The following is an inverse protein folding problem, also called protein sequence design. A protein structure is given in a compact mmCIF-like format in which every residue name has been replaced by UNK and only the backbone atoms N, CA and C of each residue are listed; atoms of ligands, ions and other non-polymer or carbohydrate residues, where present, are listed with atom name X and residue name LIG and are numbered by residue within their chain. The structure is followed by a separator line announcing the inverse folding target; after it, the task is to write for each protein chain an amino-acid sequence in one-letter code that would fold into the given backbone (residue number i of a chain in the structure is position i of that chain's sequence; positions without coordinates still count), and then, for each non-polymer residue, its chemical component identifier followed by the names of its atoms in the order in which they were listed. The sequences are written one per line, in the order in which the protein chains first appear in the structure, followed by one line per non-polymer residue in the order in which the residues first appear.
data_IF_824393379711
#
_entry.id   IF_824393379711
#
_cell.length_a   1.000
_cell.length_b   1.000
_cell.length_c   1.000
_cell.angle_alpha   90.00
_cell.angle_beta   90.00
_cell.angle_gamma   90.00
#
_symmetry.space_group_name_H-M   'P 1'
#
loop_
_entity.id
_entity.type
_entity.pdbx_description
1 polymer ?
#
# COMPACT_ATOMS: atom_id res chain seq x y z
N UNK A 1 -21.01 -24.60 5.28
CA UNK A 1 -20.40 -23.28 6.17
C UNK A 1 -19.45 -22.57 5.18
N UNK A 2 -19.89 -21.43 4.60
CA UNK A 2 -18.96 -20.25 3.35
C UNK A 2 -17.97 -19.97 4.45
N UNK A 3 -16.54 -20.31 4.03
CA UNK A 3 -15.83 -19.37 4.48
C UNK A 3 -16.06 -18.23 3.90
N UNK A 4 -15.84 -16.47 4.83
CA UNK A 4 -15.89 -15.93 4.25
C UNK A 4 -14.41 -15.10 3.11
N UNK A 5 -14.84 -14.47 2.15
CA UNK A 5 -13.94 -14.27 0.92
C UNK A 5 -13.01 -13.31 2.07
N UNK A 6 -11.54 -13.06 1.53
CA UNK A 6 -10.53 -12.68 2.13
C UNK A 6 -10.45 -11.10 1.62
N UNK A 7 -10.86 -10.44 2.83
CA UNK A 7 -11.29 -8.96 2.74
C UNK A 7 -9.80 -8.66 2.33
N UNK A 8 -9.66 -7.58 0.57
CA UNK A 8 -8.95 -6.86 0.13
C UNK A 8 -8.77 -5.55 0.69
N UNK A 9 -7.58 -5.45 1.01
CA UNK A 9 -6.63 -4.47 1.08
C UNK A 9 -5.96 -3.56 -0.29
N UNK A 10 -5.78 -3.06 -0.25
CA UNK A 10 -4.24 -2.20 -1.37
C UNK A 10 -3.13 -1.61 0.02
N UNK A 11 -1.98 -2.12 -0.60
CA UNK A 11 -1.01 -1.23 0.51
C UNK A 11 0.37 -0.52 0.05
N UNK A 12 0.49 0.52 -0.06
CA UNK A 12 1.34 1.30 -0.81
C UNK A 12 2.21 1.28 0.47
N UNK A 13 3.77 1.80 -0.27
CA UNK A 13 5.47 1.93 0.01
C UNK A 13 5.34 2.52 1.50
N UNK A 14 4.42 3.41 1.76
CA UNK A 14 4.37 3.94 2.86
C UNK A 14 3.93 3.29 4.14
N UNK A 15 3.36 2.23 3.92
CA UNK A 15 2.57 1.58 5.24
C UNK A 15 3.48 0.05 4.93
N UNK A 16 3.71 -0.74 4.00
CA UNK A 16 4.81 -1.45 3.34
C UNK A 16 5.98 -1.16 4.01
N UNK A 17 6.50 0.08 3.93
CA UNK A 17 8.33 0.12 4.28
C UNK A 17 8.68 -0.31 5.93
N UNK A 18 7.10 -0.25 6.77
CA UNK A 18 7.03 -0.39 8.10
C UNK A 18 7.19 -1.85 8.61
N UNK A 19 7.26 -2.43 7.28
CA UNK A 19 7.26 -4.24 7.41
C UNK A 19 8.79 -4.71 7.91
N UNK A 20 9.76 -3.56 7.40
CA UNK A 20 11.14 -3.57 7.52
C UNK A 20 11.80 -2.32 8.18
N UNK A 21 11.02 -1.71 8.90
CA UNK A 21 11.68 -0.69 9.62
C UNK A 21 10.91 -0.26 10.75
N UNK A 22 11.20 -0.05 12.09
CA UNK A 22 10.23 0.67 12.98
C UNK A 22 10.04 1.98 12.93
N UNK A 23 8.24 2.37 12.44
CA UNK A 23 7.86 3.44 12.30
C UNK A 23 6.54 3.84 13.52
N UNK A 24 5.91 4.79 13.45
CA UNK A 24 4.75 5.32 14.05
C UNK A 24 3.72 4.49 14.10
N UNK A 25 3.61 3.84 12.39
CA UNK A 25 2.64 2.68 12.31
C UNK A 25 2.86 1.44 11.90
N UNK A 26 4.23 0.40 12.88
CA UNK A 26 4.37 -0.28 12.54
C UNK A 26 3.74 -1.41 13.12
N UNK A 27 3.00 -1.33 13.99
CA UNK A 27 2.19 -2.17 14.78
C UNK A 27 0.75 -2.23 13.56
N UNK A 28 0.39 -1.51 13.39
CA UNK A 28 -0.45 -1.82 12.56
C UNK A 28 -0.42 -2.45 10.74
N UNK A 29 1.14 -2.64 10.51
CA UNK A 29 1.53 -2.92 9.33
C UNK A 29 1.78 -4.11 9.71
N UNK A 30 2.49 -4.46 10.58
CA UNK A 30 2.50 -6.08 10.99
C UNK A 30 1.14 -6.84 11.30
N UNK A 31 0.09 -5.92 11.82
CA UNK A 31 -1.38 -6.53 11.88
C UNK A 31 -1.70 -7.11 10.68
N UNK A 32 -1.51 -6.31 9.46
CA UNK A 32 -2.04 -6.76 8.30
C UNK A 32 -1.26 -8.05 8.28
N UNK A 33 -0.41 -8.13 8.12
CA UNK A 33 0.73 -9.21 7.49
C UNK A 33 0.21 -10.41 8.53
N UNK A 34 -0.14 -10.43 9.63
CA UNK A 34 -0.19 -11.41 10.51
C UNK A 34 -1.93 -12.09 10.37
N UNK A 35 -2.85 -10.39 9.57
CA UNK A 35 -3.97 -11.23 9.65
C UNK A 35 -4.41 -12.04 8.17
N UNK A 36 -3.04 -12.39 7.42
CA UNK A 36 -3.38 -12.90 6.64
C UNK A 36 -4.06 -14.57 6.43
N UNK A 37 -4.31 -15.16 6.07
CA UNK A 37 -5.00 -15.22 5.28
C UNK A 37 -6.38 -14.62 4.80
N UNK A 38 -6.72 -14.21 5.81
CA UNK A 38 -8.21 -13.57 6.33
C UNK A 38 -8.58 -12.02 5.78
N UNK A 39 -7.21 -11.73 5.32
CA UNK A 39 -7.27 -10.31 4.14
C UNK A 39 -5.95 -10.90 3.32
N UNK A 40 -6.42 -9.78 2.08
CA UNK A 40 -5.94 -9.87 1.04
C UNK A 40 -4.71 -8.83 0.97
N UNK A 41 -3.75 -8.76 0.61
CA UNK A 41 -2.99 -7.93 0.35
C UNK A 41 -2.16 -7.65 -0.92
N UNK A 42 -3.07 -6.58 -1.57
CA UNK A 42 -2.60 -6.34 -3.13
C UNK A 42 -1.80 -4.76 -3.25
N UNK A 43 -0.84 -5.23 -4.50
CA UNK A 43 -0.28 -4.03 -4.39
C UNK A 43 0.50 -3.46 -6.26
N UNK A 44 0.63 -2.64 -6.86
CA UNK A 44 0.72 -2.59 -7.99
C UNK A 44 2.32 -3.09 -8.18
N UNK A 45 2.88 -3.58 -8.99
CA UNK A 45 4.29 -4.30 -8.96
C UNK A 45 5.30 -2.96 -8.61
N UNK A 46 4.75 -2.09 -8.98
CA UNK A 46 5.55 -0.48 -8.19
C UNK A 46 6.01 -0.19 -7.19
N UNK A 47 5.11 -1.27 -6.53
CA UNK A 47 5.60 -1.05 -4.71
C UNK A 47 6.99 -1.75 -4.31
N UNK A 48 7.44 -3.19 -4.95
CA UNK A 48 9.02 -3.72 -4.78
C UNK A 48 9.85 -2.09 -5.22
N UNK A 49 9.96 -1.36 -6.44
CA UNK A 49 10.74 -0.67 -6.63
C UNK A 49 10.89 1.16 -5.85
N UNK A 50 9.62 1.37 -5.04
CA UNK A 50 9.63 1.97 -4.21
C UNK A 50 9.77 2.13 -2.87
N UNK A 51 9.35 0.42 -2.52
CA UNK A 51 10.23 0.27 -0.81
C UNK A 51 11.60 -0.66 -1.49
N UNK A 52 12.39 0.10 -2.58
CA UNK A 52 13.36 -0.72 -2.88
C UNK A 52 14.46 1.17 -2.44
N UNK A 53 14.19 1.90 -2.93
CA UNK A 53 14.33 3.29 -3.06
C UNK A 53 14.39 4.07 -1.56
N UNK A 54 13.04 3.29 -0.67
CA UNK A 54 12.93 3.87 0.77
C UNK A 54 14.19 3.23 1.47
N UNK A 55 14.76 2.33 1.41
CA UNK A 55 15.27 1.37 2.02
C UNK A 55 17.10 1.49 1.58
N UNK A 56 17.32 2.17 0.09
CA UNK A 56 18.15 3.04 -0.29
C UNK A 56 18.34 4.04 0.03
N UNK A 57 17.68 5.19 0.50
CA UNK A 57 17.21 6.45 1.38
C UNK A 57 17.86 6.43 2.55
N UNK A 58 17.03 5.06 3.20
CA UNK A 58 17.44 5.07 4.54
C UNK A 58 18.52 4.47 5.04
N UNK A 59 19.17 3.35 4.22
CA UNK A 59 20.69 2.91 4.56
C UNK A 59 21.89 3.81 4.35
N UNK A 60 21.84 5.14 3.18
CA UNK A 60 22.52 5.90 3.00
C UNK A 60 22.27 6.96 4.01
N UNK A 61 21.43 7.11 4.87
CA UNK A 61 21.65 8.23 6.01
C UNK A 61 21.78 7.14 7.02
N UNK A 62 21.96 5.77 7.15
CA UNK A 62 22.18 5.60 8.44
C UNK A 62 21.24 5.10 8.94
N UNK A 63 20.25 5.31 8.83
CA UNK A 63 18.74 4.73 9.58
C UNK A 63 18.64 3.24 9.42
N UNK A 64 19.09 2.43 8.95
CA UNK A 64 19.02 0.77 8.61
C UNK A 64 19.82 0.54 7.92
N UNK A 65 20.65 -0.85 8.67
CA UNK A 65 21.84 -1.41 8.44
C UNK A 65 21.84 -1.96 6.37
N UNK A 66 22.74 -2.17 6.04
CA UNK A 66 23.00 -2.96 4.84
C UNK A 66 22.25 -4.32 4.90
N UNK A 67 22.01 -4.90 5.82
CA UNK A 67 21.88 -6.83 6.18
C UNK A 67 20.15 -5.99 5.76
N UNK A 68 19.42 -5.08 6.94
CA UNK A 68 18.11 -4.34 6.57
C UNK A 68 17.85 -4.24 4.81
N UNK A 69 18.08 -3.24 4.18
CA UNK A 69 18.38 -3.17 3.01
C UNK A 69 18.14 -4.10 1.99
N UNK A 70 19.02 -5.15 2.12
CA UNK A 70 18.88 -6.37 1.38
C UNK A 70 18.18 -7.33 1.42
N UNK A 71 17.21 -7.03 2.55
CA UNK A 71 15.86 -7.93 3.24
C UNK A 71 15.09 -7.28 2.04
N UNK A 72 15.11 -6.05 2.46
CA UNK A 72 13.84 -5.98 1.28
C UNK A 72 13.80 -6.32 -0.23
N UNK A 73 14.58 -6.70 -0.89
CA UNK A 73 14.35 -7.17 -2.10
C UNK A 73 14.48 -8.80 -2.02
N UNK A 74 14.73 -9.60 -1.40
CA UNK A 74 14.47 -11.12 -0.86
C UNK A 74 12.82 -11.21 -0.27
N UNK A 75 12.51 -10.27 0.05
CA UNK A 75 11.26 -10.48 1.05
C UNK A 75 9.99 -9.93 0.34
N UNK A 76 10.23 -8.66 0.01
CA UNK A 76 8.78 -7.94 -0.28
C UNK A 76 8.20 -8.69 -1.03
N UNK A 77 8.96 -9.08 -2.54
CA UNK A 77 7.76 -10.06 -3.21
C UNK A 77 7.06 -10.90 -2.62
N UNK A 78 7.52 -12.03 -1.85
CA UNK A 78 6.76 -13.06 -0.60
C UNK A 78 5.71 -12.34 -0.22
N UNK A 79 5.49 -11.06 0.26
CA UNK A 79 4.91 -10.75 1.15
C UNK A 79 3.59 -10.33 1.23
N UNK A 80 3.20 -9.72 -0.27
CA UNK A 80 1.93 -9.44 -0.74
C UNK A 80 1.21 -11.13 -1.25
N UNK A 81 -0.14 -10.89 -1.14
CA UNK A 81 -1.04 -11.90 -1.60
C UNK A 81 -1.23 -11.63 -3.05
N UNK A 82 -1.17 -10.47 -3.75
CA UNK A 82 -0.85 -10.77 -5.10
C UNK A 82 -0.28 -8.94 -5.94
N UNK A 83 0.81 -9.55 -6.58
CA UNK A 83 1.43 -8.07 -6.93
C UNK A 83 0.80 -7.61 -8.57
N UNK A 84 0.11 -6.82 -8.95
CA UNK A 84 -0.43 -6.50 -10.03
C UNK A 84 0.40 -5.52 -11.26
N UNK A 85 0.46 -5.65 -12.32
CA UNK A 85 1.49 -5.01 -13.19
C UNK A 85 0.49 -3.85 -13.53
N UNK A 86 1.52 -2.76 -14.15
CA UNK A 86 1.01 -1.30 -14.01
C UNK A 86 -0.06 -1.42 -15.28
N UNK A 87 -0.01 -2.00 -16.45
CA UNK A 87 -0.43 -1.70 -17.89
C UNK A 87 -1.91 -1.80 -17.48
N UNK A 88 -2.72 -2.91 -16.80
CA UNK A 88 -4.65 -2.86 -16.70
C UNK A 88 -4.42 -1.77 -16.09
N UNK A 89 -3.98 -0.97 -15.33
CA UNK A 89 -4.19 -0.09 -13.73
C UNK A 89 -4.23 1.77 -14.97
N UNK A 90 -3.22 1.89 -16.17
CA UNK A 90 -3.11 2.82 -16.34
C UNK A 90 -4.01 3.54 -16.85
N UNK A 91 -5.36 3.26 -17.28
CA UNK A 91 -6.65 3.97 -17.68
C UNK A 91 -7.19 4.47 -16.43
N UNK A 92 -7.54 4.06 -15.54
CA UNK A 92 -7.67 4.19 -14.25
C UNK A 92 -6.96 5.52 -13.42
N UNK A 93 -5.72 4.81 -13.35
CA UNK A 93 -5.10 5.84 -13.15
C UNK A 93 -4.24 7.21 -14.08
N UNK A 94 -4.85 7.50 -15.11
CA UNK A 94 -5.18 8.37 -15.75
C UNK A 94 -6.18 8.99 -15.42
N UNK A 95 -7.70 8.72 -15.23
CA UNK A 95 -8.46 9.30 -14.61
C UNK A 95 -8.26 9.95 -13.54
N UNK A 96 -7.76 9.25 -12.38
CA UNK A 96 -7.46 9.58 -11.10
C UNK A 96 -6.42 11.09 -11.33
N UNK A 97 -5.32 10.64 -12.13
CA UNK A 97 -4.50 12.13 -12.16
C UNK A 97 -4.94 12.92 -12.80
N UNK A 98 -5.92 13.18 -13.34
CA UNK A 98 -6.79 14.53 -14.02
C UNK A 98 -7.81 15.04 -12.56
N UNK A 99 -8.16 13.86 -11.79
CA UNK A 99 -9.18 14.30 -10.96
C UNK A 99 -8.52 14.80 -10.03
N UNK A 100 -7.43 14.68 -9.61
CA UNK A 100 -6.70 15.07 -8.00
C UNK A 100 -5.50 16.19 -8.44
N UNK A 101 -5.35 16.15 -10.02
CA UNK A 101 -4.05 16.63 -10.44
C UNK A 101 -2.79 16.44 -9.37
N UNK A 102 -2.66 14.96 -9.66
CA UNK A 102 -1.79 14.33 -8.57
C UNK A 102 -0.83 13.21 -9.02
N UNK A 103 0.41 12.93 -8.95
CA UNK A 103 1.34 12.14 -9.87
C UNK A 103 0.55 10.53 -9.95
N UNK A 104 1.18 10.07 -10.67
CA UNK A 104 0.51 8.81 -11.06
C UNK A 104 1.07 7.55 -10.59
N UNK A 105 2.10 8.06 -9.89
CA UNK A 105 2.76 7.05 -8.64
C UNK A 105 1.25 6.49 -7.99
N UNK A 106 1.17 7.28 -6.97
CA UNK A 106 0.11 7.10 -6.45
C UNK A 106 -1.46 6.58 -6.69
N UNK A 107 -1.75 7.06 -8.08
CA UNK A 107 -2.82 7.07 -8.67
C UNK A 107 -2.75 5.56 -9.03
N UNK A 108 -1.62 4.75 -9.33
CA UNK A 108 -2.00 2.94 -9.46
C UNK A 108 -2.46 2.81 -8.68
N UNK A 109 -2.19 3.21 -7.14
CA UNK A 109 -2.90 2.17 -6.14
C UNK A 109 -4.62 2.67 -5.94
N UNK A 110 -4.67 3.77 -6.43
CA UNK A 110 -6.04 4.15 -6.33
C UNK A 110 -7.08 3.47 -7.43
N UNK A 111 -5.88 3.07 -8.59
CA UNK A 111 -6.78 2.45 -9.15
C UNK A 111 -6.85 0.84 -9.38
N UNK A 112 -5.90 0.13 -8.51
CA UNK A 112 -5.46 -0.96 -8.09
C UNK A 112 -7.41 -1.00 -7.39
N UNK A 113 -7.15 0.05 -6.12
CA UNK A 113 -8.30 -0.28 -5.09
C UNK A 113 -9.61 -0.20 -5.90
N UNK A 114 -10.05 0.31 -6.63
CA UNK A 114 -11.30 0.70 -7.61
C UNK A 114 -11.41 -1.01 -8.29
N UNK A 115 -10.47 -1.02 -9.36
CA UNK A 115 -10.54 -2.47 -10.21
C UNK A 115 -10.93 -3.38 -9.04
N UNK A 116 -10.42 -3.46 -7.97
CA UNK A 116 -10.22 -4.81 -7.15
C UNK A 116 -11.40 -4.55 -6.13
N UNK A 117 -12.19 -3.54 -5.67
CA UNK A 117 -13.21 -3.52 -4.42
C UNK A 117 -12.76 -2.88 -3.47
N UNK A 118 -11.40 -2.84 -3.56
CA UNK A 118 -10.76 -3.04 -1.82
C UNK A 118 -10.46 -1.63 -1.59
N UNK A 119 -9.83 -1.49 0.12
CA UNK A 119 -9.48 -0.21 0.44
C UNK A 119 -8.05 -0.07 0.05
N UNK A 120 -7.31 1.32 -0.08
CA UNK A 120 -6.36 1.57 -0.09
C UNK A 120 -5.91 1.88 0.92
N UNK A 121 -4.44 1.48 1.98
CA UNK A 121 -4.07 1.54 3.32
C UNK A 121 -2.98 2.49 2.48
N UNK A 122 -3.03 3.76 3.46
CA UNK A 122 -1.54 4.68 3.06
C UNK A 122 -1.74 5.34 4.37
N UNK A 123 -0.46 6.23 4.65
CA UNK A 123 0.35 7.11 5.58
C UNK A 123 0.09 8.47 4.65
N UNK A 124 -0.33 8.89 3.61
CA UNK A 124 0.16 10.02 2.60
C UNK A 124 -1.08 10.98 3.23
N UNK A 125 -0.83 11.83 3.61
CA UNK A 125 -1.83 12.82 4.30
C UNK A 125 -2.13 13.78 2.95
N UNK A 126 -1.08 14.43 2.42
CA UNK A 126 -1.60 15.07 1.47
C UNK A 126 -2.49 14.24 0.24
N UNK A 127 -2.75 12.85 -0.06
CA UNK A 127 -3.24 12.12 -1.07
C UNK A 127 -4.87 12.14 -0.33
N UNK A 128 -5.04 11.92 0.98
CA UNK A 128 -6.02 11.38 1.83
C UNK A 128 -6.86 12.82 1.73
N UNK A 129 -6.54 13.97 1.89
CA UNK A 129 -6.63 15.23 2.10
C UNK A 129 -7.43 15.57 0.66
N UNK A 130 -6.74 15.05 -0.76
CA UNK A 130 -7.09 15.74 -2.10
C UNK A 130 -8.61 14.88 -2.25
N UNK A 131 -8.51 13.36 -1.46
CA UNK A 131 -9.59 12.62 -1.89
C UNK A 131 -10.75 12.57 -0.72
N UNK A 132 -10.64 13.48 -0.06
CA UNK A 132 -11.52 13.85 1.47
C UNK A 132 -13.03 14.11 0.64
N UNK A 133 -13.00 15.66 -0.07
CA UNK A 133 -14.37 15.93 -1.12
C UNK A 133 -14.72 16.09 -2.00
N UNK A 134 -14.47 14.16 -2.64
CA UNK A 134 -14.61 13.15 -3.55
C UNK A 134 -15.70 12.39 -3.06
N UNK A 135 -16.88 12.30 -3.72
CA UNK A 135 -18.02 11.37 -3.24
C UNK A 135 -17.75 10.02 -3.75
N UNK A 136 -16.89 9.46 -5.26
CA UNK A 136 -16.37 8.83 -5.95
C UNK A 136 -15.18 7.96 -5.07
N UNK A 137 -14.45 8.85 -4.26
CA UNK A 137 -13.90 8.44 -3.37
C UNK A 137 -14.01 7.53 -1.99
N UNK A 138 -15.29 8.44 -1.22
CA UNK A 138 -15.91 7.48 -0.32
C UNK A 138 -15.28 5.87 -0.03
N UNK A 139 -14.70 5.57 1.18
CA UNK A 139 -14.28 4.04 1.03
C UNK A 139 -13.38 3.34 0.51
N UNK A 140 -12.56 4.36 -0.18
CA UNK A 140 -11.70 3.65 -1.59
C UNK A 140 -10.22 4.00 -0.90
N UNK A 141 -9.83 4.66 0.44
CA UNK A 141 -9.07 4.88 0.81
C UNK A 141 -9.41 5.07 2.55
N UNK A 142 -8.02 4.42 3.75
CA UNK A 142 -8.10 4.92 4.73
C UNK A 142 -6.44 4.78 5.08
N UNK A 143 -6.24 6.27 6.19
CA UNK A 143 -5.16 6.02 6.45
C UNK A 143 -4.88 5.11 7.66
N UNK A 144 -3.80 4.38 7.96
CA UNK A 144 -3.15 3.24 7.99
C UNK A 144 -3.50 3.16 9.66
N UNK A 145 -3.37 4.28 10.44
CA UNK A 145 -3.68 4.60 11.79
C UNK A 145 -4.95 4.13 12.23
N UNK A 146 -5.92 4.57 11.00
CA UNK A 146 -7.43 3.84 11.62
C UNK A 146 -7.69 2.42 11.55
N UNK A 147 -7.18 1.48 11.19
CA UNK A 147 -7.61 0.48 10.94
C UNK A 147 -7.09 -0.17 12.07
N UNK A 148 -8.53 -0.89 12.71
CA UNK A 148 -8.50 -1.83 13.99
C UNK A 148 -9.31 -3.32 13.52
N UNK A 149 -8.36 -4.05 14.04
CA UNK A 149 -8.50 -5.37 14.16
C UNK A 149 -9.35 -5.67 14.85
N UNK A 150 -10.35 -6.20 14.68
CA UNK A 150 -11.17 -6.79 15.52
C UNK A 150 -10.60 -7.96 16.39
N UNK A 151 -10.41 -8.33 17.73
CA UNK A 151 -10.16 -9.43 18.93
C UNK A 151 -10.58 -10.48 18.52
#
# INVERSE_FOLDING_TARGET
MSSAEPRPYVVDASVAFAWFVELGHTDQAVALLDAQPTVQLLAPDLVLVELLNAGWKAQRQGAISLDQFQAIAELAPGLFSELVTAAPLLSRAQNWCRALDHPAYDCLYLALAEMRSAVLLTQDQRLLKKLEPLPNAAGLVMAIETLVFAN
#
